data_IF_926655817148
#
_entry.id   IF_926655817148
#
_cell.length_a   1.000
_cell.length_b   1.000
_cell.length_c   1.000
_cell.angle_alpha   90.00
_cell.angle_beta   90.00
_cell.angle_gamma   90.00
#
_symmetry.space_group_name_H-M   'P 1'
#
loop_
_entity.id
_entity.type
_entity.pdbx_description
1 polymer ?
#
# COMPACT_ATOMS: atom_id res chain seq x y z
N UNK A 1 11.42 0.81 -9.98
CA UNK A 1 10.62 0.61 -11.08
C UNK A 1 9.74 0.25 -10.55
N UNK A 2 8.35 0.88 -10.39
CA UNK A 2 7.34 -0.03 -10.23
C UNK A 2 6.45 -0.92 -11.10
N UNK A 3 6.63 -2.26 -10.30
CA UNK A 3 6.22 -3.07 -11.28
C UNK A 3 4.84 -3.77 -10.94
N UNK A 4 3.81 -3.79 -11.63
CA UNK A 4 2.03 -3.69 -12.02
C UNK A 4 2.36 -5.02 -11.16
N UNK A 5 1.07 -4.25 -10.24
CA UNK A 5 0.44 -5.34 -9.34
C UNK A 5 -0.57 -6.18 -9.32
N UNK A 6 -0.82 -7.61 -9.39
CA UNK A 6 -2.15 -8.33 -9.52
C UNK A 6 -2.07 -8.83 -8.54
N UNK A 7 -3.68 -9.45 -8.05
CA UNK A 7 -4.32 -10.45 -7.17
C UNK A 7 -3.87 -11.70 -8.34
N UNK A 8 -3.75 -12.74 -7.25
CA UNK A 8 -3.87 -13.82 -7.64
C UNK A 8 -3.98 -14.65 -6.35
N UNK A 9 -5.13 -15.82 -6.33
CA UNK A 9 -4.62 -17.05 -4.93
C UNK A 9 -3.60 -17.87 -4.80
N UNK A 10 -3.19 -18.20 -4.38
CA UNK A 10 -1.66 -18.69 -3.88
C UNK A 10 -2.17 -20.42 -3.78
N UNK A 11 -3.27 -20.50 -3.64
CA UNK A 11 -3.67 -21.79 -3.68
C UNK A 11 -3.82 -22.20 -5.09
N UNK A 12 -4.30 -21.61 -5.94
CA UNK A 12 -4.86 -21.93 -7.05
C UNK A 12 -3.45 -22.01 -8.31
N UNK A 13 -2.39 -22.68 -7.94
CA UNK A 13 -1.35 -23.14 -8.84
C UNK A 13 -1.89 -24.29 -9.86
N UNK A 14 -1.76 -24.41 -10.84
CA UNK A 14 -1.27 -25.67 -11.24
C UNK A 14 -0.60 -26.85 -10.73
N UNK A 15 -0.18 -27.98 -11.46
CA UNK A 15 0.48 -28.91 -11.21
C UNK A 15 1.75 -29.11 -11.16
N UNK A 16 2.64 -27.43 -11.95
CA UNK A 16 3.93 -27.01 -11.99
C UNK A 16 3.93 -26.16 -11.34
N UNK A 17 3.14 -25.82 -9.90
CA UNK A 17 3.57 -24.69 -9.01
C UNK A 17 3.14 -23.52 -9.58
N UNK A 18 2.45 -23.15 -10.86
CA UNK A 18 2.70 -22.04 -11.46
C UNK A 18 1.12 -21.27 -11.05
N UNK A 19 1.02 -19.85 -11.06
CA UNK A 19 -0.50 -19.82 -9.94
C UNK A 19 -1.02 -18.89 -11.06
N UNK A 20 -2.44 -19.61 -11.23
CA UNK A 20 -3.15 -19.09 -12.82
C UNK A 20 -3.60 -17.79 -12.25
N UNK A 21 -3.84 -17.46 -13.66
CA UNK A 21 -4.13 -15.58 -13.65
C UNK A 21 -5.27 -15.44 -14.58
N UNK A 22 -6.27 -16.24 -13.21
CA UNK A 22 -7.78 -16.68 -14.29
C UNK A 22 -9.19 -16.23 -12.62
N UNK A 23 -8.53 -15.68 -11.66
CA UNK A 23 -9.53 -15.09 -10.81
C UNK A 23 -9.81 -13.95 -10.76
N UNK A 24 -11.30 -13.47 -10.45
CA UNK A 24 -11.75 -12.19 -10.46
C UNK A 24 -11.34 -11.31 -10.51
N UNK A 25 -10.34 -11.32 -9.41
CA UNK A 25 -9.83 -10.15 -8.66
C UNK A 25 -8.39 -10.01 -9.79
N UNK A 26 -7.58 -10.85 -10.15
CA UNK A 26 -6.86 -10.76 -11.46
C UNK A 26 -7.29 -9.76 -12.58
N UNK A 27 -8.64 -10.39 -12.77
CA UNK A 27 -9.08 -9.55 -14.52
C UNK A 27 -9.78 -8.32 -13.54
N UNK A 28 -10.14 -8.02 -12.75
CA UNK A 28 -10.27 -6.51 -12.38
C UNK A 28 -9.14 -5.54 -12.22
N UNK A 29 -7.63 -6.17 -11.54
CA UNK A 29 -6.49 -5.62 -11.53
C UNK A 29 -6.20 -5.52 -13.12
N UNK A 30 -6.03 -5.96 -14.02
CA UNK A 30 -6.03 -5.93 -14.84
C UNK A 30 -6.67 -5.12 -16.05
N UNK A 31 -7.91 -5.13 -16.08
CA UNK A 31 -8.73 -4.08 -16.21
C UNK A 31 -8.55 -2.60 -15.62
N UNK A 32 -8.62 -2.76 -14.47
CA UNK A 32 -8.55 -1.13 -13.72
C UNK A 32 -6.84 -0.97 -13.79
N UNK A 33 -5.45 -1.56 -14.51
CA UNK A 33 -4.46 -0.91 -14.52
C UNK A 33 -4.38 -0.68 -16.41
N UNK A 34 -5.37 -1.68 -17.15
CA UNK A 34 -4.61 -1.55 -18.27
C UNK A 34 -4.06 -2.34 -18.56
N UNK A 35 -3.74 -3.26 -17.99
CA UNK A 35 -2.68 -4.39 -18.24
C UNK A 35 -3.05 -5.57 -19.07
N UNK A 36 -2.32 -6.18 -20.19
CA UNK A 36 -1.79 -6.94 -21.01
C UNK A 36 -1.22 -7.77 -20.83
N UNK A 37 -1.44 -9.25 -20.39
CA UNK A 37 -0.46 -10.02 -20.19
C UNK A 37 0.41 -10.61 -21.66
N UNK A 38 1.50 -10.63 -21.44
CA UNK A 38 2.44 -11.16 -22.13
C UNK A 38 3.39 -12.42 -21.62
N UNK A 39 3.98 -13.26 -22.48
CA UNK A 39 4.98 -13.91 -22.14
C UNK A 39 6.20 -13.29 -21.74
N UNK A 40 6.78 -13.70 -20.13
CA UNK A 40 7.72 -13.12 -19.94
C UNK A 40 8.01 -11.86 -19.21
N UNK A 41 6.80 -11.21 -19.22
CA UNK A 41 6.37 -10.03 -18.51
C UNK A 41 6.37 -10.17 -16.87
N UNK A 42 7.17 -9.24 -15.81
CA UNK A 42 7.13 -9.52 -14.73
C UNK A 42 5.72 -9.00 -13.91
N UNK A 43 5.71 -9.22 -13.20
CA UNK A 43 4.45 -8.64 -12.26
C UNK A 43 5.21 -8.73 -10.59
N UNK A 44 4.40 -8.18 -9.93
CA UNK A 44 3.92 -8.40 -8.28
C UNK A 44 2.48 -8.98 -8.15
N UNK A 45 2.35 -10.54 -8.06
CA UNK A 45 1.79 -11.21 -7.73
C UNK A 45 1.08 -10.93 -5.69
N UNK A 46 -0.18 -10.77 -5.82
CA UNK A 46 -0.28 -10.15 -4.20
C UNK A 46 -2.02 -11.04 -3.98
N UNK A 47 -1.82 -11.42 -2.45
CA UNK A 47 -3.09 -12.06 -2.15
C UNK A 47 -3.05 -11.06 -0.80
N UNK A 48 -4.02 -11.24 0.30
CA UNK A 48 -4.67 -10.20 1.20
C UNK A 48 -3.16 -9.89 1.58
N UNK A 49 -2.88 -10.57 2.17
CA UNK A 49 -1.29 -10.43 3.40
C UNK A 49 0.16 -10.81 2.41
N UNK A 50 0.01 -11.69 1.42
CA UNK A 50 1.14 -12.02 0.85
C UNK A 50 1.29 -11.17 -0.46
N UNK A 51 2.65 -10.84 -0.92
CA UNK A 51 3.07 -11.14 -1.82
C UNK A 51 4.26 -11.21 -2.63
N UNK A 52 4.34 -11.61 -3.78
CA UNK A 52 6.08 -12.15 -4.96
C UNK A 52 5.81 -12.03 -6.12
N UNK A 53 7.39 -11.53 -6.53
CA UNK A 53 7.26 -11.69 -7.83
C UNK A 53 7.00 -12.54 -8.66
N UNK A 54 6.33 -12.77 -9.82
CA UNK A 54 6.27 -13.71 -10.58
C UNK A 54 6.25 -12.95 -11.98
N UNK A 55 6.70 -14.31 -12.70
CA UNK A 55 6.88 -14.03 -14.18
C UNK A 55 5.89 -14.41 -15.28
N UNK A 56 4.81 -13.89 -15.93
CA UNK A 56 3.73 -14.17 -16.49
C UNK A 56 3.96 -15.58 -17.55
N UNK A 57 3.34 -16.47 -17.92
CA UNK A 57 3.80 -17.67 -18.72
C UNK A 57 2.70 -17.91 -19.22
N UNK A 58 2.33 -18.33 -20.48
CA UNK A 58 1.08 -18.69 -21.17
C UNK A 58 1.15 -20.64 -20.91
N UNK A 59 -0.05 -21.23 -20.35
CA UNK A 59 0.69 -22.96 -20.07
C UNK A 59 -0.66 -22.89 -21.14
N UNK A 60 0.26 -23.22 -22.31
CA UNK A 60 -0.62 -24.26 -23.01
C UNK A 60 -1.23 -25.44 -22.86
N UNK A 61 -0.96 -26.04 -21.52
CA UNK A 61 -1.65 -27.62 -21.86
C UNK A 61 -3.38 -27.15 -20.34
N UNK A 62 -3.19 -25.67 -20.41
CA UNK A 62 -4.30 -25.23 -19.80
C UNK A 62 -5.49 -24.22 -20.03
N UNK A 63 -4.42 -23.93 -21.51
CA UNK A 63 -4.78 -22.22 -22.38
C UNK A 63 -5.41 -21.58 -21.58
N UNK A 64 -4.57 -21.73 -20.58
CA UNK A 64 -4.49 -19.89 -19.79
C UNK A 64 -3.22 -19.17 -19.35
N UNK A 65 -2.60 -18.05 -18.76
CA UNK A 65 -1.81 -17.03 -18.40
C UNK A 65 -1.74 -17.94 -16.61
N UNK A 66 -0.36 -18.14 -16.64
CA UNK A 66 -0.20 -18.43 -15.35
C UNK A 66 1.21 -17.50 -14.81
N UNK A 67 1.44 -17.07 -13.39
CA UNK A 67 2.34 -16.79 -13.34
C UNK A 67 4.00 -17.73 -12.51
N UNK A 68 4.88 -17.85 -13.13
CA UNK A 68 6.15 -18.57 -12.14
C UNK A 68 6.37 -17.63 -11.39
N UNK A 69 6.26 -18.23 -10.00
CA UNK A 69 6.94 -17.71 -8.74
C UNK A 69 8.06 -18.73 -8.44
N UNK A 70 8.78 -17.65 -7.30
CA UNK A 70 9.49 -18.30 -6.48
C UNK A 70 8.42 -18.52 -4.71
N UNK A 71 8.53 -19.76 -4.45
CA UNK A 71 7.94 -20.12 -3.27
C UNK A 71 8.38 -19.66 -1.90
N UNK A 72 9.95 -19.72 -2.15
CA UNK A 72 10.36 -19.28 -1.13
C UNK A 72 11.07 -17.89 -0.76
N UNK A 73 10.54 -17.13 -1.87
CA UNK A 73 10.56 -15.19 -2.20
C UNK A 73 9.21 -14.83 -1.61
N UNK A 74 8.31 -15.74 -1.48
CA UNK A 74 6.79 -15.06 -0.84
C UNK A 74 7.22 -13.98 0.57
N UNK A 75 7.10 -13.18 0.49
CA UNK A 75 6.67 -11.98 1.57
C UNK A 75 5.28 -11.56 2.44
N UNK A 76 5.26 -11.37 3.86
CA UNK A 76 4.35 -10.77 4.46
C UNK A 76 4.05 -9.37 3.67
N UNK A 77 2.66 -8.61 3.45
CA UNK A 77 2.66 -8.04 3.02
C UNK A 77 2.46 -6.93 4.60
N UNK A 78 2.80 -5.65 4.84
CA UNK A 78 2.02 -5.27 6.11
C UNK A 78 0.82 -4.50 5.64
N UNK A 79 -0.02 -4.60 6.40
CA UNK A 79 -1.12 -4.01 6.08
C UNK A 79 -0.99 -2.29 6.15
N UNK A 80 -1.28 -1.74 5.24
CA UNK A 80 -1.07 -0.24 5.08
C UNK A 80 -2.07 0.25 6.44
N UNK A 81 -1.63 0.38 7.70
CA UNK A 81 -2.30 1.50 8.66
C UNK A 81 -2.54 2.47 7.67
N UNK A 82 -2.91 3.14 7.32
CA UNK A 82 -3.82 4.43 7.10
C UNK A 82 -2.39 5.33 8.84
N UNK A 83 -1.56 5.49 8.26
CA UNK A 83 -1.07 6.64 9.48
C UNK A 83 -2.01 7.70 9.55
N UNK A 84 -3.17 7.82 11.04
CA UNK A 84 -3.81 8.83 11.24
C UNK A 84 -2.92 10.21 10.60
N UNK A 85 -3.31 10.46 9.82
CA UNK A 85 -2.84 12.23 9.71
C UNK A 85 -3.05 12.69 10.94
N UNK A 86 -1.46 13.18 11.11
CA UNK A 86 -0.98 13.84 12.50
C UNK A 86 -1.81 15.43 11.70
N UNK A 87 -2.73 15.73 12.27
CA UNK A 87 -3.50 16.91 11.99
C UNK A 87 -2.50 17.85 13.11
N UNK A 88 -1.57 18.55 12.71
CA UNK A 88 -0.93 19.59 13.36
C UNK A 88 -1.52 19.92 14.55
N UNK A 89 -1.10 19.22 15.68
CA UNK A 89 -1.26 20.25 17.55
C UNK A 89 -0.41 21.85 17.10
N UNK A 90 -1.52 22.55 16.44
CA UNK A 90 -0.78 24.23 16.48
C UNK A 90 -0.46 24.69 17.96
N UNK A 91 0.59 24.45 18.09
CA UNK A 91 1.23 24.86 19.83
C UNK A 91 0.25 26.52 20.00
N UNK A 92 -0.46 26.05 21.17
CA UNK A 92 -1.48 27.30 21.63
C UNK A 92 -0.36 27.90 22.22
N UNK A 93 0.29 29.83 21.60
CA UNK A 93 1.12 29.97 22.22
C UNK A 93 0.31 30.98 23.37
N UNK A 94 0.16 30.75 24.65
CA UNK A 94 -0.15 31.18 25.50
C UNK A 94 0.62 32.81 25.72
N UNK A 95 0.25 33.72 26.27
CA UNK A 95 -0.01 35.46 26.09
C UNK A 95 1.13 35.59 27.27
N UNK A 96 1.94 35.92 26.96
CA UNK A 96 3.55 36.49 28.26
C UNK A 96 3.32 37.48 28.83
N UNK A 97 1.72 37.47 29.45
CA UNK A 97 1.55 38.72 30.60
C UNK A 97 1.32 37.95 31.60
N UNK A 98 1.92 37.09 32.31
CA UNK A 98 2.16 35.79 33.41
C UNK A 98 3.36 35.83 33.55
N UNK A 99 4.21 36.97 34.22
CA UNK A 99 5.32 37.27 34.77
C UNK A 99 5.93 38.80 34.69
N UNK A 100 5.28 38.70 36.18
CA UNK A 100 6.37 39.69 37.15
C UNK A 100 6.47 41.09 36.96
N UNK A 101 6.33 42.34 37.74
CA UNK A 101 6.53 43.76 37.68
C UNK A 101 5.36 44.12 38.78
N UNK A 102 5.64 44.32 39.87
CA UNK A 102 5.23 44.95 41.11
C UNK A 102 5.25 46.88 40.51
N UNK A 103 3.48 47.71 40.07
CA UNK A 103 3.67 48.82 40.25
C UNK A 103 2.69 49.22 41.36
N UNK A 104 3.35 50.00 41.92
CA UNK A 104 3.06 50.49 43.43
C UNK A 104 1.67 51.35 43.36
N UNK A 105 0.84 51.17 44.50
CA UNK A 105 -0.72 52.15 44.72
C UNK A 105 0.28 53.32 44.69
N UNK A 106 -0.80 54.13 43.74
CA UNK A 106 -0.77 55.95 44.04
C UNK A 106 -1.67 56.40 42.66
N UNK A 107 -1.90 57.38 42.31
CA UNK A 107 -2.62 58.26 41.61
C UNK A 107 -3.71 57.96 40.86
N UNK A 108 -4.98 57.58 41.22
CA UNK A 108 -5.45 58.61 40.96
C UNK A 108 -5.62 59.88 39.41
N UNK A 109 -6.95 60.23 38.67
CA UNK A 109 -7.55 60.84 38.26
C UNK A 109 -7.04 61.62 36.55
N UNK A 110 -8.38 61.47 35.92
CA UNK A 110 -8.45 62.65 35.02
C UNK A 110 -7.76 62.37 33.36
N UNK A 111 -8.57 62.26 32.17
CA UNK A 111 -8.61 62.55 31.58
C UNK A 111 -9.90 61.84 30.77
#
# INVERSE_FOLDING_TARGET
MNKPRVFADFHNADVKGRLRLSCVGTIEDLERHGIVLREGQSLIIYSEELEVEGVVHYSEEEKLWTAVIDWDAIREVEPIVPQPAIQAISPVIEPKWANGGYITALEINTM
#
